data_IF_121687292123
#
_entry.id   IF_121687292123
#
_cell.length_a   1.000
_cell.length_b   1.000
_cell.length_c   1.000
_cell.angle_alpha   90.00
_cell.angle_beta   90.00
_cell.angle_gamma   90.00
#
_symmetry.space_group_name_H-M   'P 1'
#
loop_
_entity.id
_entity.type
_entity.pdbx_description
1 polymer ?
#
# COMPACT_ATOMS: atom_id res chain seq x y z
N UNK A 1 -28.82 -15.05 15.06
CA UNK A 1 -28.59 -13.36 15.45
C UNK A 1 -27.52 -13.25 16.18
N UNK A 2 -26.18 -12.96 15.77
CA UNK A 2 -25.18 -11.64 15.67
C UNK A 2 -25.12 -10.33 15.02
N UNK A 3 -25.86 -9.68 15.06
CA UNK A 3 -25.71 -8.06 14.70
C UNK A 3 -24.39 -8.20 14.77
N UNK A 4 -23.35 -7.48 13.95
CA UNK A 4 -22.25 -7.11 14.36
C UNK A 4 -22.34 -5.49 13.76
N UNK A 5 -22.38 -4.82 14.55
CA UNK A 5 -21.95 -3.28 13.82
C UNK A 5 -20.49 -3.24 12.66
N UNK A 6 -20.99 -3.39 11.54
CA UNK A 6 -19.65 -2.92 10.97
C UNK A 6 -19.73 -1.55 10.86
N UNK A 7 -18.85 -0.83 11.58
CA UNK A 7 -18.38 0.49 11.35
C UNK A 7 -18.04 0.59 10.05
N UNK A 8 -18.57 1.44 9.49
CA UNK A 8 -17.57 2.27 8.03
C UNK A 8 -16.15 2.53 8.65
N UNK A 9 -15.08 1.78 7.46
CA UNK A 9 -14.00 1.86 7.73
C UNK A 9 -13.55 3.83 7.79
N UNK A 10 -12.39 3.78 8.36
CA UNK A 10 -12.18 5.61 7.89
C UNK A 10 -11.63 5.55 6.23
N UNK A 11 -10.50 4.61 6.48
CA UNK A 11 -10.27 4.99 5.00
C UNK A 11 -9.68 3.69 4.34
N UNK A 12 -10.10 3.40 3.18
CA UNK A 12 -9.94 2.43 1.76
C UNK A 12 -8.48 2.99 1.39
N UNK A 13 -8.11 1.91 0.44
CA UNK A 13 -6.86 2.07 -0.68
C UNK A 13 -7.40 1.60 -2.11
N UNK A 14 -7.29 2.55 -3.00
CA UNK A 14 -8.02 2.09 -4.64
C UNK A 14 -6.70 2.38 -5.17
N UNK A 15 -6.06 1.40 -6.33
CA UNK A 15 -5.00 0.85 -7.13
C UNK A 15 -5.06 1.21 -8.67
N UNK A 16 -5.07 2.18 -9.31
CA UNK A 16 -5.35 1.97 -10.44
C UNK A 16 -4.07 1.13 -11.28
N UNK A 17 -4.55 -0.26 -11.83
CA UNK A 17 -3.52 -1.03 -12.84
C UNK A 17 -3.97 -0.48 -14.02
N UNK A 18 -5.10 0.03 -14.56
CA UNK A 18 -5.28 0.23 -15.99
C UNK A 18 -4.70 1.35 -16.71
N UNK A 19 -4.58 0.60 -18.03
CA UNK A 19 -3.48 1.81 -18.40
C UNK A 19 -2.17 0.66 -19.60
N UNK A 20 -2.32 1.27 -20.91
CA UNK A 20 -1.44 0.48 -21.85
C UNK A 20 -0.55 0.86 -21.62
N UNK A 21 0.44 0.01 -21.13
CA UNK A 21 2.03 0.68 -20.15
C UNK A 21 3.15 0.14 -21.95
N UNK A 22 2.79 1.35 -23.14
CA UNK A 22 3.38 1.05 -24.42
C UNK A 22 4.82 1.31 -24.45
N UNK A 23 4.80 2.30 -23.70
CA UNK A 23 6.34 2.86 -23.68
C UNK A 23 7.30 1.39 -23.03
N UNK A 24 6.89 0.61 -22.09
CA UNK A 24 8.10 -0.53 -21.19
C UNK A 24 7.59 -1.75 -22.12
N UNK A 25 6.82 -1.74 -23.05
CA UNK A 25 6.42 -2.92 -23.71
C UNK A 25 6.04 -4.70 -23.16
N UNK A 26 5.92 -4.28 -21.60
CA UNK A 26 5.07 -5.03 -20.66
C UNK A 26 4.85 -4.65 -19.75
N UNK A 27 3.23 -4.93 -18.83
CA UNK A 27 2.53 -4.35 -18.43
C UNK A 27 3.36 -3.94 -16.72
N UNK A 28 3.40 -2.57 -16.68
CA UNK A 28 3.58 -1.70 -15.42
C UNK A 28 3.15 -2.76 -14.65
N UNK A 29 2.47 -3.46 -13.91
CA UNK A 29 1.69 -4.17 -12.92
C UNK A 29 2.73 -5.12 -12.75
N UNK A 30 3.18 -6.05 -13.61
CA UNK A 30 3.93 -7.12 -14.09
C UNK A 30 5.26 -7.27 -13.67
N UNK A 31 5.96 -5.94 -13.58
CA UNK A 31 7.14 -5.57 -13.28
C UNK A 31 7.88 -5.67 -12.31
N UNK A 32 9.16 -6.71 -12.12
CA UNK A 32 9.25 -7.35 -11.36
C UNK A 32 9.95 -6.00 -9.99
N UNK A 33 9.43 -6.37 -9.11
CA UNK A 33 10.42 -5.68 -7.99
C UNK A 33 11.06 -6.77 -6.75
N UNK A 34 12.27 -7.05 -7.07
CA UNK A 34 12.76 -8.06 -6.15
C UNK A 34 12.31 -9.17 -5.68
N UNK A 35 11.39 -9.79 -6.66
CA UNK A 35 11.14 -10.99 -6.99
C UNK A 35 9.53 -10.58 -6.68
N UNK A 36 8.94 -9.87 -6.16
CA UNK A 36 7.62 -9.17 -6.27
C UNK A 36 7.21 -8.06 -7.21
N UNK A 37 6.04 -8.53 -7.60
CA UNK A 37 4.93 -7.56 -8.92
C UNK A 37 5.13 -6.17 -8.41
N UNK A 38 5.41 -5.24 -9.15
CA UNK A 38 5.27 -3.83 -8.66
C UNK A 38 3.77 -3.22 -8.27
N UNK A 39 2.34 -3.95 -8.86
CA UNK A 39 1.14 -4.12 -8.58
C UNK A 39 0.80 -4.82 -6.56
N UNK A 40 1.77 -5.50 -6.84
CA UNK A 40 1.40 -6.26 -5.22
C UNK A 40 2.30 -5.47 -3.99
N UNK A 41 3.11 -4.60 -4.48
CA UNK A 41 4.12 -4.23 -3.59
C UNK A 41 3.25 -2.88 -3.29
N UNK A 42 3.26 -2.53 -4.68
CA UNK A 42 1.68 -0.90 -4.58
C UNK A 42 0.66 -1.18 -3.62
N UNK A 43 0.02 -2.56 -3.86
CA UNK A 43 -1.30 -2.85 -3.04
C UNK A 43 -1.05 -3.10 -1.88
N UNK A 44 0.12 -3.76 -1.74
CA UNK A 44 0.88 -4.04 -0.19
C UNK A 44 1.38 -2.78 0.99
N UNK A 45 1.67 -2.02 0.17
CA UNK A 45 2.41 -0.55 0.99
C UNK A 45 1.18 0.34 1.10
N UNK A 46 -0.35 0.85 -0.07
CA UNK A 46 -1.78 1.48 0.81
C UNK A 46 -2.15 0.35 1.89
N UNK A 47 -1.99 -0.78 1.45
CA UNK A 47 -2.83 -1.49 2.83
C UNK A 47 -2.11 -1.74 4.42
N UNK A 48 -0.73 -0.98 4.14
CA UNK A 48 -0.35 -1.16 5.42
C UNK A 48 -1.09 0.87 5.86
N UNK A 49 -1.35 1.42 5.23
CA UNK A 49 -1.80 2.79 5.45
C UNK A 49 -3.43 2.73 6.04
N UNK A 50 -4.00 1.99 5.64
CA UNK A 50 -5.88 1.98 5.90
C UNK A 50 -6.67 0.98 6.06
N UNK A 51 -7.30 1.10 7.15
CA UNK A 51 -8.33 0.30 7.40
C UNK A 51 -9.21 0.06 7.34
N UNK A 52 -9.70 -0.04 5.64
CA UNK A 52 -10.58 -0.29 4.98
C UNK A 52 -9.97 -1.27 3.95
N UNK A 53 -10.76 -1.90 3.20
CA UNK A 53 -10.69 -2.20 1.75
C UNK A 53 -9.58 -1.53 0.80
N UNK A 54 -8.64 -2.42 -0.12
CA UNK A 54 -7.50 -2.38 -1.38
C UNK A 54 -8.22 -2.63 -1.82
N UNK A 55 -8.24 -1.99 -2.95
CA UNK A 55 -9.33 -2.47 -4.20
C UNK A 55 -8.45 -2.10 -5.44
N UNK A 56 -7.99 -2.75 -6.14
CA UNK A 56 -6.92 -2.62 -7.75
C UNK A 56 -8.14 -2.97 -8.91
N UNK A 57 -8.20 -1.34 -9.45
CA UNK A 57 -9.16 -1.63 -10.68
C UNK A 57 -8.53 -2.18 -11.87
N UNK A 58 -8.85 -2.53 -12.74
CA UNK A 58 -7.85 -3.03 -13.57
C UNK A 58 -8.39 -3.03 -15.06
N UNK A 59 -8.38 -2.79 -16.22
CA UNK A 59 -8.90 -2.51 -17.46
C UNK A 59 -9.24 -3.96 -17.50
N UNK A 60 -10.48 -4.42 -18.56
CA UNK A 60 -11.26 -5.35 -18.92
C UNK A 60 -10.29 -6.34 -19.54
N UNK A 61 -10.50 -7.61 -18.88
CA UNK A 61 -9.78 -8.68 -19.73
C UNK A 61 -8.11 -8.63 -19.27
N UNK A 62 -7.64 -7.47 -18.71
CA UNK A 62 -6.08 -7.47 -18.16
C UNK A 62 -5.61 -8.21 -17.14
N UNK A 63 -4.41 -9.26 -17.37
CA UNK A 63 -4.38 -9.99 -16.64
C UNK A 63 -3.29 -9.61 -15.31
N UNK A 64 -3.59 -9.94 -14.13
CA UNK A 64 -3.41 -9.42 -13.13
C UNK A 64 -1.84 -10.22 -12.66
N UNK A 65 -0.81 -9.70 -12.05
CA UNK A 65 0.06 -10.88 -11.22
C UNK A 65 -0.73 -11.14 -10.42
N UNK A 66 -0.12 -12.08 -9.02
CA UNK A 66 -0.78 -12.22 -7.51
C UNK A 66 -0.42 -11.36 -7.06
N UNK A 67 -1.30 -11.20 -6.54
CA UNK A 67 -1.83 -10.32 -5.71
C UNK A 67 -1.85 -10.43 -3.85
N UNK A 68 -1.92 -9.40 -2.53
CA UNK A 68 -2.07 -10.18 -1.29
C UNK A 68 -3.09 -10.64 -1.18
N UNK A 69 -3.65 -11.37 -0.50
CA UNK A 69 -4.95 -11.83 0.18
C UNK A 69 -5.93 -11.28 0.33
N UNK A 70 -5.86 -10.34 0.59
CA UNK A 70 -6.40 -8.96 1.14
C UNK A 70 -7.19 -7.51 0.51
N UNK A 71 -6.15 -7.95 -1.12
CA UNK A 71 -6.85 -7.18 -1.67
C UNK A 71 -7.78 -7.95 -2.96
N UNK A 72 -8.97 -6.87 -2.75
CA UNK A 72 -10.25 -6.86 -4.27
C UNK A 72 -9.48 -6.59 -5.58
N UNK A 73 -10.02 -7.00 -6.31
CA UNK A 73 -10.09 -6.51 -7.89
C UNK A 73 -11.46 -6.17 -8.48
N UNK A 74 -11.81 -4.91 -9.29
CA UNK A 74 -12.72 -4.23 -9.85
C UNK A 74 -12.33 -4.31 -11.43
N UNK A 75 -12.99 -4.88 -12.34
CA UNK A 75 -13.18 -4.38 -13.76
C UNK A 75 -13.53 -3.24 -13.75
N UNK A 76 -12.47 -2.08 -14.53
CA UNK A 76 -13.64 -1.08 -14.89
C UNK A 76 -13.76 -1.17 -16.34
N UNK A 77 -15.48 -1.50 -16.84
CA UNK A 77 -16.03 -1.56 -17.68
C UNK A 77 -15.94 -1.26 -18.89
N UNK A 78 -15.01 0.01 -18.87
CA UNK A 78 -14.87 1.09 -20.48
C UNK A 78 -13.32 1.45 -20.49
N UNK A 79 -12.57 0.86 -21.00
CA UNK A 79 -11.16 1.03 -21.31
C UNK A 79 -10.86 2.13 -21.99
N UNK A 80 -10.24 2.45 -21.80
CA UNK A 80 -9.53 4.41 -22.45
C UNK A 80 -10.02 5.58 -22.06
N UNK A 81 -10.91 5.65 -21.30
CA UNK A 81 -11.37 6.84 -20.53
C UNK A 81 -10.86 7.66 -19.37
N UNK A 82 -9.21 7.28 -19.53
CA UNK A 82 -8.67 7.95 -18.83
C UNK A 82 -8.25 7.59 -16.89
N UNK A 83 -7.83 8.38 -16.42
CA UNK A 83 -7.93 7.98 -15.12
C UNK A 83 -8.90 8.29 -14.11
N UNK A 84 -9.50 9.06 -14.67
CA UNK A 84 -11.15 9.53 -13.90
C UNK A 84 -12.28 8.71 -14.05
N UNK A 85 -11.75 7.50 -14.49
CA UNK A 85 -13.05 6.65 -14.45
C UNK A 85 -12.19 5.76 -13.85
N UNK A 86 -10.97 5.08 -13.92
CA UNK A 86 -10.58 4.69 -12.87
C UNK A 86 -10.93 4.84 -11.32
N UNK A 87 -10.81 5.89 -11.28
CA UNK A 87 -10.83 6.53 -9.80
C UNK A 87 -12.98 6.55 -9.62
N UNK A 88 -13.52 6.67 -10.45
CA UNK A 88 -14.93 6.56 -10.47
C UNK A 88 -15.24 5.11 -9.80
N UNK A 89 -15.06 4.21 -10.75
CA UNK A 89 -14.86 2.49 -10.41
C UNK A 89 -14.69 2.29 -8.79
N UNK A 90 -13.30 3.05 -8.39
CA UNK A 90 -12.43 2.20 -7.27
C UNK A 90 -13.39 2.84 -5.83
N UNK A 91 -14.11 4.33 -6.23
CA UNK A 91 -15.02 5.00 -5.60
C UNK A 91 -16.02 4.18 -5.29
N UNK A 92 -16.98 3.73 -6.23
CA UNK A 92 -17.97 3.23 -6.45
C UNK A 92 -18.01 1.86 -5.32
N UNK A 93 -16.65 1.14 -5.70
CA UNK A 93 -16.68 0.17 -5.13
C UNK A 93 -16.30 -0.10 -3.63
N UNK A 94 -15.75 1.03 -2.95
CA UNK A 94 -15.83 0.78 -1.51
C UNK A 94 -16.95 1.85 -0.81
N UNK A 95 -17.66 2.38 -1.68
CA UNK A 95 -18.54 2.69 -1.32
C UNK A 95 -19.46 1.97 0.00
N UNK A 96 -20.23 2.88 0.66
CA UNK A 96 -20.55 2.08 2.09
C UNK A 96 -19.58 1.14 2.93
N UNK A 97 -18.42 0.99 2.55
CA UNK A 97 -17.17 0.08 3.59
C UNK A 97 -16.08 1.27 3.91
N UNK A 98 -15.89 2.43 3.54
CA UNK A 98 -15.23 3.59 3.72
C UNK A 98 -15.36 5.33 3.68
N UNK A 99 -15.04 5.69 4.29
CA UNK A 99 -15.08 7.44 4.45
C UNK A 99 -14.71 8.39 3.17
N UNK A 100 -13.10 7.65 3.34
CA UNK A 100 -12.41 7.83 2.65
C UNK A 100 -11.79 7.16 1.68
N UNK A 101 -10.95 7.58 0.57
CA UNK A 101 -9.60 6.81 -0.22
C UNK A 101 -8.44 7.42 -0.28
N UNK A 102 -7.32 6.88 -0.62
CA UNK A 102 -6.14 6.73 -0.99
C UNK A 102 -5.81 6.30 -2.58
N UNK A 103 -5.88 6.98 -3.40
CA UNK A 103 -6.19 6.62 -4.61
C UNK A 103 -4.44 6.45 -5.29
N UNK A 104 -3.99 5.63 -5.85
CA UNK A 104 -2.87 6.15 -6.46
C UNK A 104 -2.52 4.76 -8.27
N UNK A 105 -1.80 4.76 -8.51
CA UNK A 105 -1.27 4.18 -9.61
C UNK A 105 0.12 2.91 -9.38
N UNK A 106 0.14 2.30 -10.25
CA UNK A 106 0.91 1.06 -9.79
C UNK A 106 2.88 1.85 -10.03
N UNK A 107 3.00 2.75 -10.60
CA UNK A 107 4.57 2.96 -10.81
C UNK A 107 4.93 4.20 -9.87
N UNK A 108 4.13 4.39 -8.27
CA UNK A 108 4.89 5.05 -7.28
C UNK A 108 5.53 3.27 -6.35
N UNK A 109 6.76 2.65 -6.75
CA UNK A 109 7.51 1.66 -5.86
C UNK A 109 7.84 2.01 -4.66
N UNK A 110 8.06 3.28 -4.54
CA UNK A 110 8.65 4.05 -3.66
C UNK A 110 7.70 4.54 -2.16
N UNK A 111 6.37 4.39 -2.49
CA UNK A 111 5.09 4.52 -1.80
C UNK A 111 5.23 4.39 -0.60
N UNK A 112 5.15 5.56 0.51
CA UNK A 112 5.56 5.01 1.98
C UNK A 112 4.34 5.07 2.54
N UNK A 113 4.11 3.98 3.44
CA UNK A 113 2.45 4.35 4.29
C UNK A 113 2.41 5.51 5.11
N UNK A 114 3.53 5.97 5.51
CA UNK A 114 3.19 7.37 6.38
C UNK A 114 3.26 8.46 5.40
N UNK A 115 3.88 8.65 4.11
CA UNK A 115 2.65 9.60 2.79
C UNK A 115 1.46 9.22 2.86
N UNK A 116 0.79 7.83 2.58
CA UNK A 116 -0.99 7.92 2.69
C UNK A 116 -1.32 8.40 3.74
N UNK A 117 -0.76 7.96 5.17
CA UNK A 117 -1.49 8.43 6.23
C UNK A 117 -1.56 10.06 6.36
N UNK A 118 -0.43 10.53 6.20
CA UNK A 118 -0.16 12.13 6.15
C UNK A 118 -1.31 13.19 5.34
N UNK A 119 -1.21 12.58 3.23
CA UNK A 119 -2.37 12.72 3.11
C UNK A 119 -3.94 12.84 3.58
N UNK A 120 -4.39 11.18 3.80
CA UNK A 120 -5.64 10.79 4.26
C UNK A 120 -5.53 11.58 5.27
N UNK A 121 -4.85 12.06 6.88
CA UNK A 121 -5.12 12.81 7.76
C UNK A 121 -5.55 14.40 7.24
N UNK A 122 -4.83 14.91 5.72
CA UNK A 122 -5.46 16.36 5.50
C UNK A 122 -6.64 16.59 4.87
N UNK A 123 -6.98 15.37 4.73
CA UNK A 123 -8.86 15.22 4.28
C UNK A 123 -9.93 15.74 5.91
N UNK A 124 -10.13 16.81 5.72
CA UNK A 124 -10.32 17.33 6.60
C UNK A 124 -12.03 17.07 5.91
N UNK A 125 -13.00 17.67 7.31
CA UNK A 125 -14.38 17.46 7.17
C UNK A 125 -15.10 17.97 6.07
N UNK A 126 -14.88 19.06 5.45
CA UNK A 126 -15.02 20.16 4.27
C UNK A 126 -14.12 19.68 3.56
N UNK A 127 -13.28 19.22 3.15
CA UNK A 127 -12.34 18.81 1.55
C UNK A 127 -12.96 17.59 0.89
N UNK A 128 -13.41 17.38 -0.31
CA UNK A 128 -13.96 16.53 -0.66
C UNK A 128 -12.60 15.93 -1.40
N UNK A 129 -11.30 16.51 -1.79
CA UNK A 129 -10.17 16.05 -2.05
C UNK A 129 -9.03 16.38 -1.60
N UNK A 130 -7.99 15.75 -1.39
CA UNK A 130 -6.56 16.18 -0.90
C UNK A 130 -5.80 15.75 -2.03
N UNK A 131 -4.97 16.79 -2.82
CA UNK A 131 -4.05 16.31 -3.74
C UNK A 131 -2.52 17.02 -3.45
N UNK A 132 -1.97 16.91 -3.36
CA UNK A 132 -0.38 17.37 -2.80
C UNK A 132 0.38 17.88 -4.24
N UNK A 133 1.02 19.07 -3.85
CA UNK A 133 1.82 19.78 -5.08
C UNK A 133 3.29 19.51 -4.65
N UNK A 134 3.76 18.48 -5.28
CA UNK A 134 5.11 18.62 -5.31
C UNK A 134 5.98 18.87 -6.86
N UNK A 135 6.97 19.86 -6.40
CA UNK A 135 7.46 19.94 -7.53
C UNK A 135 7.15 21.28 -8.73
N UNK A 136 5.95 21.30 -7.79
CA UNK A 136 5.01 22.11 -8.84
C UNK A 136 3.86 21.91 -9.64
N UNK A 137 3.98 20.06 -9.15
CA UNK A 137 2.95 19.51 -10.08
C UNK A 137 1.88 18.94 -8.73
N UNK A 138 0.43 19.29 -9.16
CA UNK A 138 -0.38 18.42 -8.36
C UNK A 138 -0.21 16.90 -8.85
N UNK A 139 -0.98 16.03 -7.69
CA UNK A 139 -0.69 14.88 -7.37
C UNK A 139 -1.70 13.49 -7.69
N UNK A 140 -2.70 13.82 -8.87
CA UNK A 140 -3.69 13.39 -8.60
C UNK A 140 -3.97 11.75 -8.31
N UNK A 141 -3.17 11.10 -8.53
CA UNK A 141 -2.50 9.49 -8.00
C UNK A 141 -1.89 9.27 -7.04
N UNK A 142 -1.57 10.19 -6.35
CA UNK A 142 -0.60 10.19 -4.63
C UNK A 142 -1.57 10.84 -3.87
N UNK A 143 -3.46 10.63 -3.57
CA UNK A 143 -4.54 11.99 -3.25
C UNK A 143 -5.68 11.17 -2.76
N UNK A 144 -5.71 11.90 -1.52
CA UNK A 144 -6.87 11.43 -0.78
C UNK A 144 -8.18 11.53 -1.48
N UNK A 145 -9.25 11.07 -1.77
CA UNK A 145 -10.89 11.48 -2.29
C UNK A 145 -11.66 11.11 -1.40
N UNK A 146 -12.52 11.95 -0.96
CA UNK A 146 -13.81 11.64 -0.25
C UNK A 146 -14.76 10.54 -0.80
N UNK A 147 -15.48 9.35 -0.23
CA UNK A 147 -15.88 8.25 -0.98
C UNK A 147 -17.34 8.67 -1.68
N UNK A 148 -17.68 9.61 -0.59
CA UNK A 148 -19.25 11.02 -1.42
C UNK A 148 -19.11 11.27 -2.36
N UNK A 149 -17.27 11.19 -2.73
CA UNK A 149 -17.72 12.45 -4.19
C UNK A 149 -17.81 10.90 -5.37
N UNK A 150 -18.19 9.73 -5.36
CA UNK A 150 -18.20 8.53 -5.89
C UNK A 150 -19.53 8.82 -7.31
N UNK A 151 -20.62 9.62 -6.51
CA UNK A 151 -21.95 9.92 -7.85
C UNK A 151 -21.08 11.23 -8.65
N UNK A 152 -20.86 12.12 -8.44
CA UNK A 152 -20.03 13.22 -8.85
C UNK A 152 -19.31 12.69 -10.27
N UNK A 153 -18.23 11.71 -9.84
CA UNK A 153 -17.22 11.76 -10.35
C UNK A 153 -17.50 10.63 -11.43
N UNK A 154 -18.42 10.22 -11.43
CA UNK A 154 -19.81 9.12 -12.17
C UNK A 154 -20.39 9.59 -13.32
N UNK A 155 -21.21 11.10 -12.99
CA UNK A 155 -21.33 11.92 -13.58
C UNK A 155 -20.48 12.67 -14.84
N UNK A 156 -19.82 13.08 -14.20
CA UNK A 156 -18.12 13.69 -15.17
C UNK A 156 -17.48 12.58 -15.94
N UNK A 157 -17.70 11.59 -15.53
CA UNK A 157 -17.28 10.50 -16.78
C UNK A 157 -18.24 9.94 -17.69
N UNK A 158 -19.39 9.91 -17.44
CA UNK A 158 -20.42 10.11 -18.41
C UNK A 158 -20.86 11.21 -19.37
N UNK A 159 -20.35 12.36 -18.60
CA UNK A 159 -20.14 13.48 -19.53
C UNK A 159 -19.15 13.60 -20.50
N UNK A 160 -18.19 12.60 -20.61
CA UNK A 160 -17.13 12.75 -21.03
C UNK A 160 -15.73 12.97 -20.96
N UNK A 161 -15.51 13.61 -19.41
CA UNK A 161 -14.48 14.41 -18.51
C UNK A 161 -13.86 13.01 -18.27
N UNK A 162 -12.27 13.36 -18.97
CA UNK A 162 -11.35 12.18 -18.01
C UNK A 162 -10.10 12.47 -17.60
N UNK A 163 -9.65 13.66 -17.25
CA UNK A 163 -8.90 13.88 -16.21
C UNK A 163 -9.22 14.55 -14.91
N UNK A 164 -8.44 14.09 -13.75
CA UNK A 164 -8.64 14.83 -12.60
C UNK A 164 -9.21 15.84 -12.66
N UNK A 165 -7.92 17.24 -12.86
CA UNK A 165 -8.21 18.56 -13.50
C UNK A 165 -9.37 19.03 -13.20
N UNK A 166 -10.32 18.58 -14.15
CA UNK A 166 -11.23 18.83 -14.56
C UNK A 166 -12.99 18.71 -13.45
N UNK A 167 -12.12 17.72 -12.20
CA UNK A 167 -13.24 17.59 -11.03
C UNK A 167 -12.83 18.24 -9.97
N UNK A 168 -11.63 18.48 -10.11
CA UNK A 168 -11.03 19.74 -8.96
C UNK A 168 -11.73 21.05 -9.31
N UNK A 169 -12.38 21.30 -10.14
CA UNK A 169 -13.23 22.75 -10.32
C UNK A 169 -14.34 22.51 -9.89
N UNK A 170 -14.88 21.01 -9.52
CA UNK A 170 -16.74 20.99 -9.02
C UNK A 170 -16.66 20.70 -7.41
N UNK A 171 -15.62 20.40 -7.00
CA UNK A 171 -15.18 20.01 -5.84
C UNK A 171 -14.43 20.71 -4.91
N UNK A 172 -14.42 21.04 -3.02
CA UNK A 172 -13.45 21.54 -2.81
C UNK A 172 -12.21 20.54 -2.44
N UNK A 173 -10.97 21.41 -2.79
CA UNK A 173 -9.75 20.53 -3.21
C UNK A 173 -8.63 21.45 -1.97
N UNK A 174 -8.15 20.67 -1.04
CA UNK A 174 -6.86 21.22 -0.19
C UNK A 174 -5.43 20.96 -1.46
N UNK A 175 -4.34 21.79 -1.44
CA UNK A 175 -3.21 21.25 -2.27
C UNK A 175 -2.31 21.55 -1.03
N UNK A 176 -1.87 20.54 -0.43
CA UNK A 176 -0.57 20.81 0.32
C UNK A 176 0.79 20.92 -0.16
N UNK A 177 1.50 21.84 -0.24
CA UNK A 177 3.05 21.51 -0.58
C UNK A 177 3.63 20.47 0.04
N UNK A 178 4.99 20.89 -0.21
CA UNK A 178 5.95 19.55 0.25
C UNK A 178 6.22 20.46 1.84
N UNK A 179 6.23 21.64 2.16
CA UNK A 179 6.92 21.77 3.68
C UNK A 179 5.10 21.18 4.56
N UNK A 180 4.03 21.37 3.76
CA UNK A 180 2.87 21.27 4.61
C UNK A 180 2.86 19.88 4.94
N UNK A 181 3.18 18.85 4.25
CA UNK A 181 3.34 17.87 3.97
C UNK A 181 4.28 16.91 5.26
N UNK A 182 5.50 17.45 5.02
CA UNK A 182 6.85 17.39 5.79
C UNK A 182 6.40 18.25 7.27
N UNK A 183 5.43 19.03 7.64
CA UNK A 183 5.34 19.40 8.85
C UNK A 183 4.30 18.10 9.71
N UNK A 184 4.51 16.67 9.14
CA UNK A 184 3.79 15.57 9.89
C UNK A 184 5.57 15.00 10.39
N UNK A 185 5.44 15.39 11.41
CA UNK A 185 6.89 14.49 12.20
C UNK A 185 7.26 13.12 11.45
N UNK A 186 6.39 11.78 11.37
CA UNK A 186 6.56 10.63 10.77
C UNK A 186 6.87 10.94 9.49
N UNK A 187 6.76 11.35 8.40
CA UNK A 187 6.81 11.59 7.04
C UNK A 187 8.50 12.29 6.97
N UNK A 188 8.69 13.37 7.73
CA UNK A 188 9.75 13.84 7.40
C UNK A 188 10.82 13.39 8.15
N UNK A 189 10.87 12.31 9.16
CA UNK A 189 11.61 11.48 9.85
C UNK A 189 12.31 10.31 8.55
N UNK A 190 11.13 9.67 8.14
CA UNK A 190 11.07 8.31 7.31
C UNK A 190 11.10 8.64 5.61
N UNK A 191 10.89 9.63 5.14
CA UNK A 191 10.66 10.15 3.46
C UNK A 191 10.81 11.73 3.68
N UNK A 192 11.84 12.18 3.77
CA UNK A 192 12.06 13.86 4.44
C UNK A 192 12.30 14.22 2.59
N UNK A 193 12.26 13.59 1.42
CA UNK A 193 12.77 13.97 0.28
C UNK A 193 11.35 13.98 -0.77
N UNK A 194 10.15 13.05 -0.23
CA UNK A 194 9.19 12.54 -0.66
C UNK A 194 9.53 11.74 -2.01
N UNK A 195 10.69 10.77 -2.10
CA UNK A 195 10.76 9.70 -2.33
C UNK A 195 9.64 8.94 -2.64
N UNK A 196 8.58 8.76 -2.09
CA UNK A 196 7.25 8.65 -2.22
C UNK A 196 6.40 8.42 -3.62
N UNK A 197 6.80 9.58 -4.12
CA UNK A 197 6.15 9.77 -5.25
C UNK A 197 6.95 10.23 -6.52
N UNK A 198 8.43 9.16 -6.38
CA UNK A 198 9.22 9.14 -7.74
C UNK A 198 8.61 8.01 -8.34
N UNK A 199 8.40 8.46 -9.32
CA UNK A 199 7.12 7.28 -10.57
C UNK A 199 8.49 6.63 -11.28
N UNK A 200 7.72 5.36 -11.79
CA UNK A 200 8.39 4.48 -12.21
C UNK A 200 7.76 4.44 -13.77
N UNK A 201 7.95 5.21 -15.03
CA UNK A 201 7.56 5.43 -16.43
C UNK A 201 8.66 4.86 -17.54
N UNK A 202 9.41 5.00 -17.40
CA UNK A 202 10.68 4.24 -18.31
C UNK A 202 11.63 2.83 -17.75
N UNK A 203 12.50 2.40 -18.68
CA UNK A 203 12.95 1.13 -17.66
C UNK A 203 14.26 1.81 -17.48
N UNK A 204 14.54 2.77 -17.26
CA UNK A 204 16.20 3.79 -16.69
C UNK A 204 15.66 4.25 -15.73
N UNK A 205 14.27 4.67 -15.24
CA UNK A 205 14.01 4.96 -14.09
C UNK A 205 13.82 3.80 -13.13
N UNK A 206 13.08 2.63 -13.73
CA UNK A 206 13.09 1.41 -12.91
C UNK A 206 14.36 1.32 -12.43
N UNK A 207 15.47 0.70 -13.35
CA UNK A 207 16.74 0.96 -13.15
C UNK A 207 17.43 1.82 -11.97
N UNK A 208 17.27 3.10 -12.41
CA UNK A 208 17.92 4.24 -11.37
C UNK A 208 17.35 3.73 -9.70
N UNK A 209 15.35 3.48 -9.60
CA UNK A 209 15.08 3.15 -7.98
C UNK A 209 15.32 1.74 -7.82
N UNK A 210 15.59 0.51 -8.60
CA UNK A 210 15.97 -0.71 -8.39
C UNK A 210 17.34 -0.52 -7.67
N UNK A 211 18.15 0.19 -8.48
CA UNK A 211 19.85 0.54 -7.77
C UNK A 211 19.93 1.17 -6.25
N UNK A 212 19.37 1.82 -6.20
CA UNK A 212 18.75 1.93 -4.21
C UNK A 212 18.81 0.90 -3.31
N UNK A 213 19.69 1.01 -2.14
CA UNK A 213 19.88 -0.27 -1.31
C UNK A 213 18.49 -0.72 -0.56
N UNK A 214 18.68 -1.69 -0.80
CA UNK A 214 17.61 -1.76 0.53
C UNK A 214 16.92 -0.97 2.10
N UNK A 215 15.90 -0.97 2.32
CA UNK A 215 15.68 -0.04 3.60
C UNK A 215 16.48 -0.65 4.52
N UNK A 216 17.16 -0.38 5.68
CA UNK A 216 17.63 -0.55 7.12
C UNK A 216 16.33 -0.66 8.53
N UNK A 217 16.07 -1.93 7.96
CA UNK A 217 14.96 -1.80 8.76
C UNK A 217 15.48 -2.72 10.59
N UNK A 218 14.52 -2.10 11.79
CA UNK A 218 15.00 -2.62 12.97
C UNK A 218 14.62 -3.85 13.21
N UNK A 219 15.31 -4.29 13.71
CA UNK A 219 15.32 -5.38 14.57
C UNK A 219 14.89 -5.12 16.58
N UNK A 220 13.81 -5.56 17.12
CA UNK A 220 13.13 -5.33 18.38
C UNK A 220 14.67 -5.86 19.45
N UNK A 221 15.18 -6.80 18.71
CA UNK A 221 16.12 -7.93 19.35
C UNK A 221 17.40 -8.01 18.99
N UNK A 222 18.11 -6.93 18.18
CA UNK A 222 19.35 -6.91 17.43
C UNK A 222 19.74 -6.20 16.76
N UNK A 223 20.96 -6.32 15.76
CA UNK A 223 21.09 -5.77 15.00
C UNK A 223 19.94 -5.52 13.79
N UNK A 224 20.01 -4.34 13.12
CA UNK A 224 19.37 -3.94 11.68
C UNK A 224 19.46 -5.19 11.05
N UNK A 225 18.46 -4.94 9.89
CA UNK A 225 19.12 -5.74 8.00
C UNK A 225 18.14 -4.90 7.06
N UNK A 226 19.02 -5.02 6.26
CA UNK A 226 18.66 -4.72 4.81
C UNK A 226 17.59 -5.38 4.08
N UNK A 227 16.43 -5.29 3.96
CA UNK A 227 15.60 -5.84 3.44
C UNK A 227 14.18 -5.28 3.16
N UNK A 228 13.57 -5.96 1.71
CA UNK A 228 12.88 -4.69 0.83
C UNK A 228 11.19 -5.61 1.28
N UNK A 229 11.10 -6.83 1.21
CA UNK A 229 10.52 -7.89 1.85
C UNK A 229 10.38 -8.12 3.23
N UNK A 230 9.18 -8.83 4.02
CA UNK A 230 9.67 -9.30 5.02
C UNK A 230 9.80 -10.74 4.96
N UNK A 231 9.74 -11.20 3.72
CA UNK A 231 10.09 -12.79 3.19
C UNK A 231 11.99 -12.51 3.23
N UNK A 232 12.12 -11.23 2.50
CA UNK A 232 13.65 -11.31 2.58
C UNK A 232 14.49 -11.15 4.43
N UNK A 233 14.21 -10.33 4.71
CA UNK A 233 14.17 -10.24 6.55
C UNK A 233 13.69 -11.50 7.14
N UNK A 234 12.85 -12.43 6.70
CA UNK A 234 13.12 -13.71 7.50
C UNK A 234 13.82 -14.56 7.07
N UNK A 235 14.50 -14.81 5.59
CA UNK A 235 15.55 -15.47 5.80
C UNK A 235 16.40 -15.02 6.28
N UNK A 236 16.77 -13.48 6.33
CA UNK A 236 18.45 -13.25 6.95
C UNK A 236 18.44 -13.54 8.53
N UNK A 237 17.04 -13.19 9.07
CA UNK A 237 16.86 -13.71 10.37
C UNK A 237 16.55 -15.07 10.86
N UNK A 238 16.19 -15.97 10.08
CA UNK A 238 16.34 -17.21 10.28
C UNK A 238 17.89 -17.68 10.68
N UNK A 239 19.13 -17.17 9.88
CA UNK A 239 20.34 -17.41 9.95
C UNK A 239 20.59 -17.23 11.74
N UNK A 240 19.95 -16.01 12.28
CA UNK A 240 20.65 -15.82 13.17
C UNK A 240 19.98 -16.40 14.44
N UNK A 241 18.31 -16.65 14.10
CA UNK A 241 17.06 -17.30 15.26
C UNK A 241 16.88 -18.81 15.04
N UNK A 242 17.59 -19.73 14.06
CA UNK A 242 16.94 -20.49 13.77
C UNK A 242 15.71 -20.57 13.02
N UNK A 243 15.41 -21.79 12.40
CA UNK A 243 14.02 -22.16 11.63
C UNK A 243 13.30 -21.72 12.47
N UNK A 244 12.69 -22.12 13.64
CA UNK A 244 11.58 -22.09 14.40
C UNK A 244 11.22 -20.37 15.01
N UNK A 245 12.18 -19.43 14.15
CA UNK A 245 11.75 -18.05 14.56
C UNK A 245 10.80 -17.54 13.27
N UNK A 246 10.03 -17.00 14.31
CA UNK A 246 8.50 -16.10 13.21
C UNK A 246 8.70 -14.66 13.72
N UNK A 247 8.92 -14.26 12.22
CA UNK A 247 9.82 -12.37 11.80
C UNK A 247 8.34 -11.88 11.74
N UNK A 248 8.18 -10.82 12.57
CA UNK A 248 6.72 -10.30 12.65
C UNK A 248 6.92 -8.79 12.24
N UNK A 249 5.82 -8.24 11.39
CA UNK A 249 6.40 -6.56 10.85
C UNK A 249 5.26 -5.96 12.12
N UNK A 250 6.17 -5.19 13.19
CA UNK A 250 5.30 -4.63 14.05
C UNK A 250 4.21 -3.54 13.86
N UNK A 251 2.88 -3.61 14.78
CA UNK A 251 2.09 -2.79 14.09
C UNK A 251 1.07 -3.34 13.05
N UNK A 252 1.35 -4.17 12.04
CA UNK A 252 0.86 -5.08 10.93
C UNK A 252 -0.82 -5.93 11.51
N UNK A 253 -1.71 -5.54 10.83
CA UNK A 253 -2.53 -6.79 10.73
C UNK A 253 -2.31 -7.92 9.46
N UNK A 254 -1.98 -9.08 10.28
CA UNK A 254 -1.27 -10.44 9.66
C UNK A 254 0.73 -10.53 9.37
N UNK A 255 0.71 -10.17 10.06
CA UNK A 255 2.08 -9.64 10.47
C UNK A 255 3.18 -10.82 9.70
N UNK A 256 3.12 -11.74 8.85
CA UNK A 256 3.74 -12.86 8.77
C UNK A 256 3.67 -13.08 7.39
N UNK A 257 2.95 -12.13 6.21
CA UNK A 257 2.84 -12.48 4.62
C UNK A 257 4.25 -11.98 4.17
N UNK A 258 4.97 -12.81 3.56
CA UNK A 258 6.36 -12.70 3.37
C UNK A 258 6.35 -11.81 2.40
N UNK A 259 5.22 -11.44 1.38
CA UNK A 259 5.33 -10.71 0.59
C UNK A 259 4.82 -8.80 0.75
N UNK A 260 4.49 -8.32 2.27
CA UNK A 260 5.36 -7.23 3.18
C UNK A 260 5.76 -6.40 2.50
N UNK A 261 5.87 -5.68 1.93
CA UNK A 261 6.80 -4.97 1.61
C UNK A 261 7.75 -3.94 2.72
N UNK A 262 8.80 -3.65 2.95
CA UNK A 262 9.18 -2.93 3.91
C UNK A 262 9.70 -1.62 3.65
N UNK A 263 10.06 -0.74 4.25
CA UNK A 263 9.75 0.65 4.41
C UNK A 263 10.84 1.46 5.42
N UNK A 264 11.44 2.16 5.52
CA UNK A 264 12.21 3.04 6.29
C UNK A 264 11.64 3.03 7.44
N UNK A 265 11.90 3.18 8.51
CA UNK A 265 11.22 3.22 10.25
C UNK A 265 10.69 1.91 10.43
N UNK A 266 10.42 0.62 9.15
CA UNK A 266 9.84 -0.37 10.41
C UNK A 266 10.16 -1.00 11.31
N UNK A 267 9.98 -1.52 12.14
CA UNK A 267 10.19 -2.32 13.12
C UNK A 267 10.00 -3.96 13.13
N UNK A 268 10.71 -5.25 13.38
CA UNK A 268 10.28 -6.27 13.48
C UNK A 268 10.97 -6.96 14.72
N UNK A 269 9.82 -7.49 14.69
CA UNK A 269 10.11 -8.77 16.17
C UNK A 269 9.97 -10.38 16.40
N UNK A 270 11.11 -10.40 16.88
CA UNK A 270 11.37 -12.40 16.73
C UNK A 270 10.52 -12.77 17.70
N UNK A 271 10.02 -13.72 17.39
CA UNK A 271 9.04 -14.78 18.11
C UNK A 271 9.03 -15.63 17.99
N UNK A 272 9.91 -16.42 18.86
CA UNK A 272 10.78 -17.79 18.60
C UNK A 272 9.52 -18.53 19.93
N UNK A 273 8.52 -19.35 18.80
CA UNK A 273 7.91 -20.50 19.78
C UNK A 273 8.76 -21.46 20.14
N UNK A 274 8.20 -21.45 21.50
CA UNK A 274 8.66 -22.48 22.60
C UNK A 274 8.78 -24.10 22.01
N UNK A 275 9.94 -24.74 21.86
CA UNK A 275 9.46 -26.11 21.28
C UNK A 275 8.43 -27.01 22.28
N UNK A 276 7.75 -28.08 22.03
CA UNK A 276 6.87 -28.45 22.79
C UNK A 276 8.11 -29.61 23.91
N UNK A 277 8.03 -28.35 25.40
CA UNK A 277 8.60 -29.06 26.24
C UNK A 277 8.79 -30.06 26.48
N UNK A 278 10.10 -30.54 26.49
CA UNK A 278 10.38 -32.24 26.12
C UNK A 278 10.07 -32.87 27.87
N UNK A 279 8.88 -33.69 27.54
CA UNK A 279 8.18 -34.58 28.53
C UNK A 279 9.58 -35.26 29.38
N UNK A 280 9.99 -34.29 30.56
CA UNK A 280 11.24 -35.34 31.64
C UNK A 280 10.85 -36.75 31.96
N UNK A 281 11.16 -37.35 31.10
CA UNK A 281 10.62 -38.89 31.68
C UNK A 281 11.23 -38.95 33.27
N UNK A 282 9.71 -38.91 33.78
CA UNK A 282 9.90 -39.77 35.24
C UNK A 282 10.19 -40.92 35.59
N UNK A 283 11.33 -40.54 36.28
CA UNK A 283 11.48 -42.29 36.73
C UNK A 283 10.85 -42.64 37.38
N UNK A 284 10.10 -43.95 36.98
CA UNK A 284 9.45 -45.25 37.40
C UNK A 284 10.39 -45.84 38.12
N UNK A 285 11.47 -46.02 39.03
CA UNK A 285 12.33 -47.04 39.73
C UNK A 285 10.99 -47.94 40.71
N UNK A 286 10.69 -48.75 40.06
CA UNK A 286 9.81 -49.86 40.63
C UNK A 286 10.08 -50.66 41.45
N UNK A 287 9.45 -50.95 42.56
CA UNK A 287 9.33 -51.02 44.08
C UNK A 287 8.52 -52.76 43.25
N UNK A 288 9.54 -54.04 44.07
CA UNK A 288 9.41 -55.61 43.91
C UNK A 288 10.90 -56.05 43.30
N UNK A 289 12.02 -56.04 44.21
CA UNK A 289 11.34 -57.75 45.33
C UNK A 289 12.73 -57.06 46.21
#
# INVERSE_FOLDING_TARGET
MRSGLSGTARAAGIVLAGGRSSRMGTSKAALDWFGVPLLARVAGLVGRAVDGPVVVVRAPGQGLPPLPARVEVVDDPVEGRGPLQGIAVGLEAVAGRAGAAFVTATDLPLLHPAYVRRVLAMLDEDADVVVPQVHDFPQPLAAAYRVSLSPLVTSLVSEGVRRPPELFTRCRVVRPDEEELLAGAELARVDPQIDSLRGVNTPDELAAVRARPAPQVAVAEGPPVAARTLGEATALLAARHGPAARIVLAGAVDAVDPAIPLVPGDVLAVRVTPGPAGVVAGDTASRRT
#
